data_IF_369681020971
#
_entry.id   IF_369681020971
#
_cell.length_a   1.000
_cell.length_b   1.000
_cell.length_c   1.000
_cell.angle_alpha   90.00
_cell.angle_beta   90.00
_cell.angle_gamma   90.00
#
_symmetry.space_group_name_H-M   'P 1'
#
loop_
_entity.id
_entity.type
_entity.pdbx_description
1 polymer ?
#
# COMPACT_ATOMS: atom_id res chain seq x y z
N UNK A 1 3.58 -16.52 -1.71
CA UNK A 1 2.45 -15.39 -0.82
C UNK A 1 2.97 -15.39 0.43
N UNK A 2 3.09 -13.80 0.67
CA UNK A 2 3.68 -13.62 2.13
C UNK A 2 2.65 -13.10 3.04
N UNK A 3 1.54 -12.71 2.59
CA UNK A 3 0.52 -12.30 3.62
C UNK A 3 -0.71 -12.37 2.72
N UNK A 4 -1.52 -12.14 3.16
CA UNK A 4 -3.17 -11.79 2.78
C UNK A 4 -3.97 -11.50 3.79
N UNK A 5 -5.05 -10.29 3.83
CA UNK A 5 -5.90 -9.71 4.47
C UNK A 5 -6.61 -9.03 4.25
N UNK A 6 -7.85 -8.94 4.38
CA UNK A 6 -8.70 -7.77 4.43
C UNK A 6 -8.58 -6.18 5.35
N UNK A 7 -8.77 -5.39 4.82
CA UNK A 7 -8.47 -4.16 5.20
C UNK A 7 -9.52 -3.09 4.71
N UNK A 8 -10.30 -2.43 5.80
CA UNK A 8 -10.46 -1.19 5.70
C UNK A 8 -9.73 0.02 5.06
N UNK A 9 -10.23 0.71 3.70
CA UNK A 9 -9.71 1.87 3.17
C UNK A 9 -10.23 3.09 2.79
N UNK A 10 -9.54 3.87 2.93
CA UNK A 10 -10.49 5.39 3.11
C UNK A 10 -10.09 5.40 1.23
N UNK A 11 -10.76 5.54 0.04
CA UNK A 11 -10.67 6.29 -0.84
C UNK A 11 -10.99 7.25 -1.11
N UNK A 12 -9.72 8.14 -1.66
CA UNK A 12 -10.09 9.53 -1.52
C UNK A 12 -9.74 10.25 -3.28
N UNK A 13 -11.01 11.11 -3.31
CA UNK A 13 -11.01 11.61 -5.06
C UNK A 13 -11.23 13.38 -4.88
N UNK A 14 -10.46 14.08 -4.52
CA UNK A 14 -10.51 15.45 -4.66
C UNK A 14 -11.34 15.82 -3.45
N UNK A 15 -12.63 16.17 -2.69
CA UNK A 15 -13.25 16.29 -1.86
C UNK A 15 -14.19 15.27 -1.54
N UNK A 16 -14.01 14.06 -2.06
CA UNK A 16 -15.09 12.68 -2.05
C UNK A 16 -14.52 11.93 -1.32
N UNK A 17 -14.53 11.61 -0.31
CA UNK A 17 -13.98 10.19 0.20
C UNK A 17 -15.29 9.38 0.68
N UNK A 18 -14.73 8.53 0.08
CA UNK A 18 -15.00 6.85 0.31
C UNK A 18 -14.91 5.86 1.17
N UNK A 19 -15.26 4.61 1.84
CA UNK A 19 -14.54 3.32 2.22
C UNK A 19 -15.38 2.08 2.00
N UNK A 20 -13.86 1.38 1.66
CA UNK A 20 -14.32 0.31 1.59
C UNK A 20 -13.62 -0.75 2.06
N UNK A 21 -13.77 -2.25 2.43
CA UNK A 21 -13.56 -3.72 2.84
C UNK A 21 -12.39 -3.76 1.15
N UNK A 22 -11.12 -4.05 1.19
CA UNK A 22 -9.99 -4.05 0.14
C UNK A 22 -9.59 -5.64 0.53
N UNK A 23 -9.03 -6.59 -0.12
CA UNK A 23 -8.62 -7.52 -0.07
C UNK A 23 -7.00 -7.37 -0.47
N UNK A 24 -5.58 -7.11 0.19
CA UNK A 24 -4.34 -6.80 0.23
C UNK A 24 -3.58 -8.09 -0.04
N UNK A 25 -3.09 -8.61 -0.79
CA UNK A 25 -2.11 -9.56 -0.54
C UNK A 25 -0.80 -9.16 -0.92
N UNK A 26 0.38 -9.68 -0.42
CA UNK A 26 1.59 -9.24 -0.54
C UNK A 26 2.83 -10.83 -1.08
N UNK A 27 3.40 -10.01 -2.12
CA UNK A 27 3.90 -11.97 -2.69
C UNK A 27 5.44 -11.69 -3.11
N UNK A 28 6.11 -12.38 -2.98
CA UNK A 28 7.98 -12.15 -3.84
C UNK A 28 7.36 -12.94 -4.80
N UNK A 29 8.04 -12.55 -5.85
CA UNK A 29 8.00 -13.07 -6.80
C UNK A 29 9.81 -14.01 -7.13
N UNK A 30 9.70 -14.74 -6.71
CA UNK A 30 11.00 -15.42 -6.71
C UNK A 30 11.96 -15.20 -8.62
N UNK A 31 11.00 -15.59 -9.45
CA UNK A 31 11.52 -15.78 -10.95
C UNK A 31 11.72 -14.33 -11.27
N UNK A 32 11.68 -13.00 -10.48
CA UNK A 32 12.25 -11.76 -10.79
C UNK A 32 12.25 -10.82 -9.76
N UNK A 33 12.92 -11.16 -8.65
CA UNK A 33 12.93 -10.79 -7.32
C UNK A 33 12.39 -9.44 -7.48
N UNK A 34 10.93 -9.97 -7.18
CA UNK A 34 10.14 -8.41 -7.38
C UNK A 34 8.88 -8.75 -6.39
N UNK A 35 8.92 -7.77 -5.01
CA UNK A 35 7.68 -7.73 -4.73
C UNK A 35 6.58 -6.93 -5.56
N UNK A 36 5.06 -7.73 -5.36
CA UNK A 36 3.97 -7.69 -5.20
C UNK A 36 3.10 -7.34 -4.46
N UNK A 37 2.09 -6.21 -4.26
CA UNK A 37 0.99 -5.90 -3.59
C UNK A 37 0.04 -5.87 -4.34
N UNK A 38 -1.10 -6.54 -4.05
CA UNK A 38 -2.28 -6.57 -4.93
C UNK A 38 -3.24 -6.42 -3.69
N UNK A 39 -4.23 -5.53 -4.59
CA UNK A 39 -5.13 -4.87 -4.34
C UNK A 39 -6.78 -5.27 -4.83
N UNK A 40 -7.67 -5.73 -3.98
CA UNK A 40 -8.85 -6.09 -5.11
C UNK A 40 -9.77 -6.58 -4.01
N UNK A 41 -11.24 -6.00 -4.57
CA UNK A 41 -12.73 -5.77 -3.97
C UNK A 41 -13.33 -7.10 -4.35
N UNK A 42 -13.83 -7.66 -3.10
CA UNK A 42 -14.40 -9.25 -3.37
C UNK A 42 -15.91 -9.18 -3.81
N UNK A 43 -16.43 -7.65 -3.84
CA UNK A 43 -17.52 -7.13 -4.44
C UNK A 43 -17.56 -6.45 -5.76
N UNK A 44 -16.31 -6.25 -6.51
CA UNK A 44 -16.12 -5.65 -7.23
C UNK A 44 -14.74 -6.31 -8.45
N UNK A 45 -15.17 -7.48 -9.27
CA UNK A 45 -14.00 -8.24 -9.26
C UNK A 45 -13.27 -7.81 -10.74
N UNK A 46 -13.73 -6.05 -11.22
CA UNK A 46 -13.33 -5.42 -11.40
C UNK A 46 -12.26 -4.47 -11.09
N UNK A 47 -12.29 -4.21 -9.68
CA UNK A 47 -11.56 -3.20 -9.11
C UNK A 47 -10.03 -4.00 -8.97
N UNK A 48 -8.59 -3.99 -9.32
CA UNK A 48 -7.56 -4.76 -9.22
C UNK A 48 -6.36 -3.45 -9.71
N UNK A 49 -5.90 -3.57 -8.38
CA UNK A 49 -4.63 -2.50 -8.36
C UNK A 49 -3.50 -3.22 -8.27
N UNK A 50 -2.33 -3.17 -8.83
CA UNK A 50 -0.89 -3.53 -8.32
C UNK A 50 -0.17 -2.72 -8.40
N UNK A 51 1.19 -3.20 -7.31
CA UNK A 51 1.96 -2.36 -6.92
C UNK A 51 3.44 -3.60 -7.05
N UNK A 52 4.29 -3.43 -8.03
CA UNK A 52 5.57 -3.90 -8.31
C UNK A 52 6.53 -3.43 -8.07
N UNK A 53 7.40 -3.68 -7.43
CA UNK A 53 8.63 -3.63 -7.01
C UNK A 53 9.92 -3.86 -6.92
N UNK A 54 10.93 -4.03 -7.74
CA UNK A 54 11.86 -5.01 -8.24
C UNK A 54 12.97 -4.31 -7.28
N UNK A 55 14.25 -4.51 -6.77
CA UNK A 55 15.26 -4.06 -5.86
C UNK A 55 15.61 -2.50 -6.92
N UNK A 56 15.33 -2.55 -7.74
CA UNK A 56 15.90 -1.16 -8.91
C UNK A 56 15.05 -0.42 -7.97
N UNK A 57 13.89 -0.29 -8.17
CA UNK A 57 12.84 0.60 -7.91
C UNK A 57 12.45 0.96 -6.26
N UNK A 58 13.18 -0.10 -5.95
CA UNK A 58 12.83 0.07 -4.33
C UNK A 58 13.87 1.11 -3.80
N UNK A 59 15.33 1.09 -4.57
CA UNK A 59 16.71 1.74 -4.00
C UNK A 59 16.16 3.49 -4.21
N UNK A 60 15.39 3.23 -5.04
CA UNK A 60 14.76 4.88 -5.55
C UNK A 60 13.67 5.12 -4.38
N UNK A 61 12.71 4.29 -4.07
CA UNK A 61 11.96 4.75 -3.33
C UNK A 61 12.15 4.64 -2.32
N UNK A 62 13.32 4.07 -1.22
CA UNK A 62 13.83 4.13 -0.26
C UNK A 62 14.77 5.60 -0.30
N UNK A 63 15.45 6.17 -0.93
CA UNK A 63 15.63 7.31 -1.13
C UNK A 63 14.69 8.57 -0.71
N UNK A 64 13.74 8.50 -2.00
CA UNK A 64 12.65 9.29 -2.06
C UNK A 64 11.40 9.19 -0.57
N UNK A 65 11.38 8.55 0.21
CA UNK A 65 10.87 8.18 1.41
C UNK A 65 12.00 8.14 2.38
N UNK A 66 12.83 8.07 3.02
CA UNK A 66 13.79 8.08 3.34
C UNK A 66 13.10 6.72 4.49
N UNK A 67 13.41 5.51 3.72
CA UNK A 67 13.32 4.60 4.32
C UNK A 67 15.12 3.48 4.93
N UNK A 68 14.82 3.07 5.98
CA UNK A 68 15.96 3.05 6.72
C UNK A 68 16.63 1.10 6.45
N UNK A 69 15.39 0.61 5.92
CA UNK A 69 15.55 -0.55 6.40
C UNK A 69 16.35 -1.49 4.25
N UNK A 70 16.56 -2.30 4.59
CA UNK A 70 17.17 -3.15 3.25
C UNK A 70 15.77 -3.35 2.33
N UNK A 71 15.84 -3.68 0.77
CA UNK A 71 14.80 -4.40 0.24
C UNK A 71 14.77 -6.03 1.04
N UNK A 72 15.11 -6.45 1.09
CA UNK A 72 15.07 -8.15 1.64
C UNK A 72 13.97 -7.81 3.41
N UNK A 73 14.01 -6.87 4.09
CA UNK A 73 13.56 -6.62 5.22
C UNK A 73 11.90 -6.33 4.83
N UNK A 74 12.18 -5.16 3.39
CA UNK A 74 10.97 -4.44 3.39
C UNK A 74 9.53 -5.21 3.30
N UNK A 75 9.33 -6.09 2.65
CA UNK A 75 8.15 -6.86 2.38
C UNK A 75 7.73 -7.32 4.17
N UNK A 76 8.37 -7.78 4.76
CA UNK A 76 7.93 -8.05 6.31
C UNK A 76 7.88 -6.62 6.76
N UNK A 77 7.98 -5.61 6.58
CA UNK A 77 7.67 -4.59 7.24
C UNK A 77 6.45 -3.81 6.85
N UNK A 78 6.50 -4.01 5.64
CA UNK A 78 4.66 -3.55 5.13
C UNK A 78 3.90 -4.72 5.30
N UNK A 79 4.05 -6.18 5.94
CA UNK A 79 3.01 -6.69 6.93
C UNK A 79 2.90 -6.42 7.95
N UNK A 80 3.81 -5.80 8.54
CA UNK A 80 3.96 -5.21 9.72
C UNK A 80 2.73 -4.02 10.07
N UNK A 81 2.90 -2.95 9.01
CA UNK A 81 2.62 -1.68 8.73
C UNK A 81 1.29 -2.37 9.10
N UNK A 82 0.30 -2.96 7.94
CA UNK A 82 -0.35 -3.10 7.39
C UNK A 82 -1.33 -4.09 8.63
N UNK A 83 -0.77 -4.85 9.20
CA UNK A 83 -1.04 -5.36 10.69
C UNK A 83 -1.21 -4.43 11.74
N UNK A 84 -0.60 -3.26 11.89
CA UNK A 84 -0.81 -2.52 12.42
C UNK A 84 -1.96 -1.34 12.42
N UNK A 85 -2.44 -1.22 11.09
CA UNK A 85 -3.82 -0.82 10.70
C UNK A 85 -5.12 -1.41 11.07
N UNK A 86 -4.82 -2.98 11.35
CA UNK A 86 -6.32 -2.85 12.06
C UNK A 86 -6.24 -2.88 13.40
N UNK A 87 -4.91 -2.61 14.52
CA UNK A 87 -5.04 -3.08 15.70
C UNK A 87 -4.99 -1.53 16.34
N UNK A 88 -4.48 -0.46 15.95
CA UNK A 88 -4.25 0.66 16.01
C UNK A 88 -4.55 1.92 15.20
N UNK A 89 -4.49 3.11 15.50
CA UNK A 89 -4.95 4.65 15.11
C UNK A 89 -3.89 4.46 13.56
N UNK A 90 -4.06 3.71 12.88
CA UNK A 90 -3.17 3.83 11.11
C UNK A 90 -4.46 3.19 10.44
N UNK A 91 -4.21 3.97 9.50
CA UNK A 91 -5.30 3.91 8.42
C UNK A 91 -4.68 3.77 6.85
N UNK A 92 -5.29 3.07 6.07
CA UNK A 92 -4.84 2.64 4.72
C UNK A 92 -6.01 3.67 3.83
N UNK A 93 -5.16 4.84 3.04
CA UNK A 93 -5.76 5.25 1.70
C UNK A 93 -5.42 5.16 0.58
N UNK A 94 -6.36 5.10 0.00
CA UNK A 94 -5.80 5.05 -1.45
C UNK A 94 -6.52 6.67 -2.25
N UNK A 95 -5.33 6.99 -2.64
CA UNK A 95 -5.58 8.57 -3.16
C UNK A 95 -5.37 8.45 -4.54
N UNK A 96 -6.43 9.04 -5.32
CA UNK A 96 -6.48 9.22 -6.51
C UNK A 96 -5.91 10.72 -7.45
N UNK A 97 -4.81 10.60 -7.55
CA UNK A 97 -3.96 11.79 -8.45
C UNK A 97 -3.90 11.72 -9.44
N UNK A 98 -4.23 11.23 -10.76
CA UNK A 98 -4.60 11.61 -12.23
C UNK A 98 -4.79 10.15 -12.97
N UNK A 99 -5.04 10.65 -13.66
CA UNK A 99 -5.10 9.42 -15.48
C UNK A 99 -5.40 8.14 -14.99
N UNK A 100 -6.24 7.88 -13.71
CA UNK A 100 -6.13 6.28 -12.88
C UNK A 100 -5.20 6.30 -12.05
N UNK A 101 -4.05 6.77 -11.58
CA UNK A 101 -3.28 6.62 -10.71
C UNK A 101 -3.90 6.81 -9.29
N UNK A 102 -3.10 6.14 -8.46
CA UNK A 102 -3.42 6.21 -6.96
C UNK A 102 -2.19 6.31 -6.32
N UNK A 103 -2.31 6.99 -5.11
CA UNK A 103 -1.07 6.59 -4.15
C UNK A 103 -1.78 5.66 -3.27
N UNK A 104 -1.27 4.28 -2.92
CA UNK A 104 -1.61 4.04 -1.74
C UNK A 104 -0.53 3.87 -0.63
N UNK A 105 -1.57 5.19 0.56
CA UNK A 105 -0.81 5.65 1.72
C UNK A 105 -0.43 4.83 3.01
N UNK A 106 0.10 4.68 3.52
CA UNK A 106 0.13 3.82 5.16
C UNK A 106 -0.16 4.69 6.37
N UNK A 107 -0.96 5.59 7.03
CA UNK A 107 -1.44 6.75 7.61
C UNK A 107 -1.25 6.39 9.00
N UNK A 108 -1.03 7.24 10.08
CA UNK A 108 -1.09 7.51 11.17
C UNK A 108 -1.45 9.40 11.20
N UNK A 109 -2.85 9.27 12.78
CA UNK A 109 -3.12 10.05 12.99
C UNK A 109 -2.52 10.33 14.39
N UNK A 110 -1.51 11.33 14.80
CA UNK A 110 -1.13 11.49 15.95
C UNK A 110 -1.94 12.89 16.93
N UNK A 111 -1.91 13.22 17.89
CA UNK A 111 -2.15 14.42 18.09
C UNK A 111 -1.99 15.19 17.89
N UNK A 112 -1.09 15.52 16.90
CA UNK A 112 -0.60 16.70 16.24
C UNK A 112 -0.91 17.05 14.80
N UNK A 113 -0.40 15.62 14.50
CA UNK A 113 -0.66 15.97 12.63
C UNK A 113 -0.49 14.59 12.24
N UNK A 114 -1.00 14.71 10.71
CA UNK A 114 -0.74 13.02 10.22
C UNK A 114 0.84 12.68 9.35
N UNK A 115 0.99 11.67 9.93
CA UNK A 115 2.55 11.24 9.70
C UNK A 115 2.09 9.70 8.37
N UNK A 116 2.43 10.05 7.52
CA UNK A 116 2.74 9.30 6.36
C UNK A 116 3.98 8.09 6.40
N UNK A 117 3.87 6.98 6.47
CA UNK A 117 5.08 5.60 6.98
C UNK A 117 5.47 5.60 5.44
N UNK A 118 4.28 5.12 4.77
CA UNK A 118 4.66 4.25 3.13
C UNK A 118 3.92 5.18 2.44
N UNK A 119 4.23 5.35 1.46
CA UNK A 119 3.43 5.93 -0.01
C UNK A 119 3.61 4.84 -1.10
N UNK A 120 2.96 4.63 -1.95
CA UNK A 120 3.47 3.86 -2.85
C UNK A 120 2.23 4.12 -3.96
N UNK A 121 2.90 4.74 -5.78
CA UNK A 121 2.27 4.34 -6.46
C UNK A 121 1.40 3.55 -7.03
N UNK A 122 0.22 3.48 -7.64
CA UNK A 122 -0.32 2.05 -8.17
C UNK A 122 -1.52 2.63 -9.30
N UNK A 123 -2.25 1.79 -9.91
CA UNK A 123 -3.17 1.75 -10.76
C UNK A 123 -3.50 0.77 -11.24
N UNK A 124 -4.57 0.70 -12.08
CA UNK A 124 -5.59 -0.72 -12.42
C UNK A 124 -4.87 -1.63 -13.08
N UNK A 125 -4.85 -2.63 -12.90
CA UNK A 125 -3.71 -3.56 -13.28
C UNK A 125 -4.26 -4.14 -14.73
#
# INVERSE_FOLDING_TARGET
MIHRGKYYISFKRGYEESRKDITISVDKLFDRDTLRLTLSDDEDPTFLCRIQLTRCDYEELKKQQGLLIDYDNFPSQVVRLLQQCTANNMFLILHHVNSGHYNFEIVEHNEFKRLVHLSLRTGPA
#
